data_IF_250364173043
#
_entry.id   IF_250364173043
#
_cell.length_a   1.000
_cell.length_b   1.000
_cell.length_c   1.000
_cell.angle_alpha   90.00
_cell.angle_beta   90.00
_cell.angle_gamma   90.00
#
_symmetry.space_group_name_H-M   'P 1'
#
loop_
_entity.id
_entity.type
_entity.pdbx_description
1 polymer ?
#
# COMPACT_ATOMS: atom_id res chain seq x y z
N UNK A 1 -20.61 53.49 13.71
CA UNK A 1 -19.48 53.55 12.76
C UNK A 1 -18.33 52.64 13.47
N UNK A 2 -18.06 52.77 15.13
CA UNK A 2 -16.92 51.43 15.02
C UNK A 2 -17.86 50.37 15.47
N UNK A 3 -19.02 49.64 15.36
CA UNK A 3 -19.49 48.54 15.60
C UNK A 3 -19.12 47.38 14.39
N UNK A 4 -18.86 48.37 13.28
CA UNK A 4 -18.88 47.42 11.84
C UNK A 4 -17.21 47.53 11.76
N UNK A 5 -16.20 48.02 12.63
CA UNK A 5 -14.79 47.41 12.23
C UNK A 5 -14.13 46.45 13.70
N UNK A 6 -15.01 46.75 14.60
CA UNK A 6 -15.10 45.10 15.59
C UNK A 6 -15.20 43.77 14.97
N UNK A 7 -16.59 43.97 14.31
CA UNK A 7 -17.28 42.88 13.33
C UNK A 7 -16.13 42.66 12.37
N UNK A 8 -15.22 43.54 11.58
CA UNK A 8 -14.66 43.19 10.26
C UNK A 8 -13.21 42.54 10.97
N UNK A 9 -13.05 43.07 12.29
CA UNK A 9 -11.54 42.09 12.97
C UNK A 9 -11.54 41.44 13.31
N UNK A 10 -13.09 40.84 13.43
CA UNK A 10 -13.28 39.59 14.46
C UNK A 10 -13.80 38.29 13.11
N UNK A 11 -14.16 38.45 12.37
CA UNK A 11 -13.83 37.73 10.86
C UNK A 11 -12.56 37.52 10.26
N UNK A 12 -12.27 38.72 10.16
CA UNK A 12 -10.77 38.47 9.31
C UNK A 12 -10.06 37.71 10.42
N UNK A 13 -9.80 37.77 11.72
CA UNK A 13 -9.19 37.11 12.61
C UNK A 13 -9.59 35.57 12.62
N UNK A 14 -10.94 35.07 12.28
CA UNK A 14 -11.81 33.56 12.63
C UNK A 14 -11.04 33.08 11.26
N UNK A 15 -11.45 33.85 9.94
CA UNK A 15 -10.63 33.58 8.92
C UNK A 15 -9.34 33.20 8.45
N UNK A 16 -8.14 33.74 9.40
CA UNK A 16 -6.80 33.79 9.49
C UNK A 16 -6.79 32.17 10.38
N UNK A 17 -7.27 32.00 11.39
CA UNK A 17 -7.22 31.50 12.49
C UNK A 17 -7.43 29.68 11.17
N UNK A 18 -8.31 29.82 10.68
CA UNK A 18 -9.06 28.63 9.84
C UNK A 18 -8.56 28.51 8.86
N UNK A 19 -7.38 29.22 8.41
CA UNK A 19 -6.44 28.97 7.10
C UNK A 19 -5.45 28.39 7.84
N UNK A 20 -4.68 28.74 9.36
CA UNK A 20 -4.03 28.19 10.04
C UNK A 20 -3.81 26.93 10.42
N UNK A 21 -5.24 26.17 10.67
CA UNK A 21 -5.63 25.17 11.05
C UNK A 21 -5.74 24.18 9.64
N UNK A 22 -6.15 24.80 8.43
CA UNK A 22 -6.41 24.08 7.62
C UNK A 22 -4.52 23.50 6.89
N UNK A 23 -3.77 24.84 7.13
CA UNK A 23 -2.47 24.52 6.49
C UNK A 23 -1.70 23.13 7.55
N UNK A 24 -1.82 23.63 8.66
CA UNK A 24 -1.68 22.26 9.92
C UNK A 24 -1.99 21.20 10.21
N UNK A 25 -3.29 20.97 9.43
CA UNK A 25 -4.04 19.85 9.72
C UNK A 25 -3.54 19.27 8.00
N UNK A 26 -3.42 20.28 6.88
CA UNK A 26 -3.31 19.11 5.78
C UNK A 26 -1.88 18.97 5.85
N UNK A 27 -0.84 19.74 6.23
CA UNK A 27 0.40 19.49 6.45
C UNK A 27 0.68 18.22 7.05
N UNK A 28 0.41 17.90 8.50
CA UNK A 28 0.19 16.77 9.46
C UNK A 28 -0.61 15.45 8.38
N UNK A 29 -1.67 15.40 7.55
CA UNK A 29 -2.07 14.50 6.90
C UNK A 29 -1.04 14.19 5.82
N UNK A 30 -0.57 14.99 4.99
CA UNK A 30 1.05 14.84 4.02
C UNK A 30 1.95 14.39 4.60
N UNK A 31 2.60 14.87 6.17
CA UNK A 31 3.69 14.16 6.42
C UNK A 31 3.07 12.55 6.97
N UNK A 32 1.99 12.21 7.59
CA UNK A 32 1.46 10.67 7.80
C UNK A 32 1.71 9.90 6.57
N UNK A 33 1.35 10.22 5.61
CA UNK A 33 1.09 9.91 4.13
C UNK A 33 2.26 9.46 3.70
N UNK A 34 3.60 10.10 3.84
CA UNK A 34 4.70 10.06 3.52
C UNK A 34 5.66 8.97 3.88
N UNK A 35 5.09 9.24 5.51
CA UNK A 35 5.90 8.22 6.47
C UNK A 35 4.93 6.80 6.38
N UNK A 36 3.70 6.69 6.29
CA UNK A 36 3.04 5.37 5.88
C UNK A 36 3.59 4.74 4.92
N UNK A 37 3.91 5.83 3.57
CA UNK A 37 3.77 5.23 2.16
C UNK A 37 5.59 4.80 1.90
N UNK A 38 6.52 5.50 3.24
CA UNK A 38 8.06 4.96 2.93
C UNK A 38 8.02 3.57 3.70
N UNK A 39 7.28 3.46 4.88
CA UNK A 39 7.23 2.21 5.26
C UNK A 39 6.73 1.25 4.36
N UNK A 40 5.53 0.99 3.90
CA UNK A 40 5.26 0.27 2.91
C UNK A 40 6.54 -0.33 1.89
N UNK A 41 6.91 0.82 1.52
CA UNK A 41 8.23 0.75 0.30
C UNK A 41 9.43 -0.12 1.35
N UNK A 42 9.79 0.18 2.47
CA UNK A 42 10.91 -0.60 2.88
C UNK A 42 10.41 -2.33 3.54
N UNK A 43 9.28 -2.37 3.93
CA UNK A 43 8.53 -3.77 3.70
C UNK A 43 8.65 -4.44 2.65
N UNK A 44 7.88 -3.75 1.54
CA UNK A 44 8.19 -4.36 -0.22
C UNK A 44 9.67 -4.75 -0.10
N UNK A 45 10.37 -4.06 -0.03
CA UNK A 45 11.77 -4.25 -0.57
C UNK A 45 12.74 -5.47 0.24
N UNK A 46 12.05 -5.36 1.65
CA UNK A 46 12.36 -6.46 2.49
C UNK A 46 11.84 -7.99 1.92
N UNK A 47 10.39 -7.41 1.48
CA UNK A 47 9.70 -8.79 0.92
C UNK A 47 10.84 -9.44 -0.37
N UNK A 48 11.19 -8.48 -1.31
CA UNK A 48 11.91 -8.60 -2.45
C UNK A 48 13.33 -9.29 -2.06
N UNK A 49 14.06 -8.70 -0.83
CA UNK A 49 15.07 -9.02 -0.80
C UNK A 49 15.51 -10.54 -0.10
N UNK A 50 14.55 -10.57 0.83
CA UNK A 50 14.89 -12.16 1.13
C UNK A 50 13.46 -13.42 0.53
N UNK A 51 13.08 -13.10 -0.83
CA UNK A 51 12.36 -13.78 -2.14
C UNK A 51 14.22 -14.18 -2.82
N UNK A 52 14.26 -13.25 -3.23
CA UNK A 52 15.68 -13.16 -3.64
C UNK A 52 16.97 -13.96 -3.91
N UNK A 53 16.51 -14.11 -2.21
CA UNK A 53 17.95 -14.48 -1.22
C UNK A 53 17.38 -16.11 -1.15
N UNK A 54 15.93 -16.63 -1.55
CA UNK A 54 15.58 -17.72 -1.57
C UNK A 54 15.58 -18.51 -3.39
N UNK A 55 15.03 -17.43 -3.73
CA UNK A 55 14.70 -18.06 -5.47
C UNK A 55 15.52 -17.18 -6.20
N UNK A 56 15.44 -17.51 -7.16
CA UNK A 56 16.60 -16.84 -8.72
C UNK A 56 15.16 -15.65 -9.44
N UNK A 57 15.85 -14.95 -10.12
CA UNK A 57 15.16 -13.70 -10.67
C UNK A 57 15.30 -12.37 -10.87
N UNK A 58 14.39 -11.72 -10.74
CA UNK A 58 14.16 -10.27 -10.22
C UNK A 58 13.17 -10.61 -8.80
N UNK A 59 12.84 -9.08 -8.13
CA UNK A 59 11.64 -9.05 -7.01
C UNK A 59 10.72 -10.03 -7.39
N UNK A 60 10.08 -9.39 -8.50
CA UNK A 60 8.70 -10.11 -9.05
C UNK A 60 8.64 -11.21 -9.54
N UNK A 61 10.23 -12.37 -10.01
CA UNK A 61 9.87 -13.18 -10.45
C UNK A 61 10.10 -14.45 -9.28
N UNK A 62 10.81 -13.78 -8.16
CA UNK A 62 10.85 -13.97 -6.54
C UNK A 62 9.89 -14.68 -5.79
N UNK A 63 9.18 -13.57 -5.86
CA UNK A 63 7.72 -13.33 -5.25
C UNK A 63 6.70 -14.42 -5.76
N UNK A 64 7.35 -14.48 -6.75
CA UNK A 64 6.10 -15.39 -7.63
C UNK A 64 6.02 -16.73 -7.59
N UNK A 65 7.38 -16.99 -7.22
CA UNK A 65 8.15 -18.30 -6.88
C UNK A 65 7.86 -18.72 -5.44
N UNK A 66 8.05 -17.71 -4.48
CA UNK A 66 7.30 -17.90 -3.13
C UNK A 66 5.87 -18.43 -2.87
N UNK A 67 4.78 -17.72 -4.10
CA UNK A 67 3.97 -17.90 -3.63
C UNK A 67 3.34 -19.54 -4.68
N UNK A 68 3.74 -19.67 -5.75
CA UNK A 68 3.86 -20.88 -6.26
C UNK A 68 4.04 -22.47 -4.91
N UNK A 69 5.28 -22.17 -4.76
CA UNK A 69 6.33 -23.08 -3.33
C UNK A 69 5.25 -23.48 -2.42
N UNK A 70 4.52 -24.81 -2.49
CA UNK A 70 3.89 -25.15 -1.56
C UNK A 70 4.44 -25.26 -0.18
N UNK A 71 6.19 -25.53 -0.45
CA UNK A 71 6.78 -25.99 1.02
C UNK A 71 6.74 -24.17 1.87
N UNK A 72 6.47 -23.39 1.26
CA UNK A 72 6.31 -21.93 2.40
C UNK A 72 5.30 -22.30 3.13
N UNK A 73 5.35 -21.01 4.23
CA UNK A 73 4.15 -21.21 5.38
C UNK A 73 3.40 -20.29 4.12
N UNK A 74 1.99 -20.50 4.70
CA UNK A 74 0.79 -19.51 4.38
C UNK A 74 1.02 -18.29 4.46
N UNK A 75 1.75 -17.86 5.50
CA UNK A 75 2.54 -16.00 6.14
C UNK A 75 3.34 -16.26 4.65
N UNK A 76 4.37 -16.49 4.92
CA UNK A 76 4.96 -16.05 3.39
C UNK A 76 4.74 -15.69 1.88
N UNK A 77 3.61 -16.94 1.64
CA UNK A 77 2.81 -16.55 0.64
C UNK A 77 2.37 -15.29 1.02
N UNK A 78 1.41 -14.93 1.67
CA UNK A 78 0.44 -14.30 2.13
C UNK A 78 1.34 -12.76 1.65
N UNK A 79 2.16 -12.73 2.39
CA UNK A 79 3.04 -11.44 2.16
C UNK A 79 3.31 -11.43 1.00
N UNK A 80 3.90 -11.92 0.31
CA UNK A 80 4.36 -12.16 -1.43
C UNK A 80 3.22 -11.70 -2.41
N UNK A 81 2.01 -12.48 -2.26
CA UNK A 81 0.93 -11.27 -2.48
C UNK A 81 0.85 -10.37 -2.13
N UNK A 82 0.52 -9.87 -1.14
CA UNK A 82 0.76 -8.31 -0.69
C UNK A 82 1.75 -7.66 -1.22
N UNK A 83 3.19 -8.38 -1.30
CA UNK A 83 4.03 -7.56 -1.73
C UNK A 83 3.78 -7.16 -3.36
N UNK A 84 3.28 -8.24 -4.03
CA UNK A 84 3.21 -8.13 -5.58
C UNK A 84 2.43 -7.15 -5.91
N UNK A 85 1.00 -7.26 -5.12
CA UNK A 85 -0.09 -6.30 -4.98
C UNK A 85 -0.03 -4.88 -4.86
N UNK A 86 1.24 -4.42 -3.86
CA UNK A 86 1.98 -3.00 -3.93
C UNK A 86 2.77 -2.85 -4.92
N UNK A 87 3.61 -3.34 -5.44
CA UNK A 87 4.55 -3.49 -6.48
C UNK A 87 3.64 -3.45 -7.82
N UNK A 88 2.18 -3.88 -8.41
CA UNK A 88 1.09 -3.39 -9.43
C UNK A 88 1.80 -4.50 -10.56
N UNK A 89 3.32 -4.94 -11.10
CA UNK A 89 3.53 -5.71 -11.97
C UNK A 89 2.53 -6.72 -12.49
N UNK A 90 2.29 -6.04 -13.83
CA UNK A 90 1.11 -7.34 -14.62
C UNK A 90 1.97 -8.68 -14.37
N UNK A 91 3.25 -9.24 -14.71
CA UNK A 91 3.59 -10.27 -14.55
C UNK A 91 2.97 -11.42 -13.15
N UNK A 92 2.91 -10.59 -12.47
CA UNK A 92 2.32 -11.42 -11.43
C UNK A 92 0.85 -12.06 -12.05
N UNK A 93 0.12 -11.60 -12.42
CA UNK A 93 -1.16 -11.64 -12.90
C UNK A 93 -1.46 -13.26 -12.89
N UNK A 94 -1.14 -13.84 -13.72
CA UNK A 94 -0.77 -15.57 -13.85
C UNK A 94 -1.17 -16.05 -12.10
N UNK A 95 -0.32 -15.80 -11.54
CA UNK A 95 0.13 -16.76 -10.31
C UNK A 95 -0.91 -16.13 -9.39
N UNK A 96 -1.57 -14.73 -9.48
CA UNK A 96 -2.67 -14.65 -8.53
C UNK A 96 -4.09 -14.76 -9.36
N UNK A 97 -4.25 -14.73 -10.52
CA UNK A 97 -5.53 -15.81 -11.09
C UNK A 97 -5.63 -17.42 -10.60
N UNK A 98 -4.00 -18.00 -10.68
CA UNK A 98 -4.17 -19.29 -10.11
C UNK A 98 -4.87 -19.59 -9.05
N UNK A 99 -4.83 -18.73 -7.57
CA UNK A 99 -5.11 -19.38 -6.64
C UNK A 99 -6.27 -18.55 -5.97
N UNK A 100 -7.29 -17.46 -6.73
CA UNK A 100 -8.15 -16.85 -6.74
C UNK A 100 -9.16 -17.17 -6.75
N UNK A 101 -10.33 -17.54 -6.10
CA UNK A 101 -11.25 -18.30 -5.98
C UNK A 101 -12.29 -17.30 -6.15
N UNK A 102 -12.39 -16.06 -5.95
CA UNK A 102 -13.41 -15.16 -5.84
C UNK A 102 -14.16 -15.43 -4.77
N UNK A 103 -14.03 -16.05 -3.81
CA UNK A 103 -14.36 -15.97 -2.39
C UNK A 103 -14.20 -15.71 -1.14
N UNK A 104 -14.77 -14.40 -0.66
CA UNK A 104 -13.59 -13.98 0.29
C UNK A 104 -15.04 -14.14 1.72
N UNK A 105 -14.62 -15.03 2.45
CA UNK A 105 -14.91 -15.40 3.92
C UNK A 105 -15.13 -14.26 4.77
N UNK A 106 -16.04 -13.84 5.67
CA UNK A 106 -15.54 -12.45 6.48
C UNK A 106 -14.96 -12.82 7.72
N UNK A 107 -14.19 -13.37 7.84
CA UNK A 107 -12.88 -13.74 8.35
C UNK A 107 -12.06 -14.40 7.91
N UNK A 108 -11.04 -14.64 7.02
CA UNK A 108 -9.62 -15.52 6.66
C UNK A 108 -9.27 -15.66 8.20
N UNK A 109 -8.06 -17.09 7.59
CA UNK A 109 -6.96 -17.28 8.69
C UNK A 109 -6.08 -16.72 8.59
N UNK A 110 -5.38 -16.58 9.78
CA UNK A 110 -3.98 -15.48 9.66
C UNK A 110 -2.90 -16.49 8.57
N UNK A 111 -2.99 -18.27 9.33
CA UNK A 111 -1.63 -19.18 8.95
C UNK A 111 -2.30 -20.41 8.23
N UNK A 112 -3.50 -20.02 7.82
CA UNK A 112 -4.00 -21.57 7.64
C UNK A 112 -4.55 -21.53 5.93
N UNK A 113 -4.54 -20.64 5.37
CA UNK A 113 -5.15 -20.48 3.82
C UNK A 113 -4.23 -19.30 3.04
N UNK A 114 -4.44 -19.15 1.22
CA UNK A 114 -3.88 -17.73 1.05
C UNK A 114 -5.26 -16.82 1.36
N UNK A 115 -4.71 -15.63 1.25
CA UNK A 115 -5.59 -14.60 1.64
C UNK A 115 -5.97 -14.36 0.52
N UNK A 116 -7.72 -14.80 0.11
CA UNK A 116 -8.48 -14.45 -0.91
C UNK A 116 -8.57 -12.86 -1.61
N UNK A 117 -9.04 -12.14 -0.06
CA UNK A 117 -8.81 -10.50 0.11
C UNK A 117 -7.62 -9.67 -0.29
N UNK A 118 -6.79 -10.45 0.03
CA UNK A 118 -4.79 -9.69 -0.41
C UNK A 118 -5.11 -10.19 -1.81
N UNK A 119 -5.53 -11.29 -2.48
CA UNK A 119 -5.40 -11.70 -3.67
C UNK A 119 -5.93 -10.45 -4.41
N UNK A 120 -7.23 -10.62 -3.93
CA UNK A 120 -8.47 -9.58 -4.87
C UNK A 120 -7.71 -7.78 -4.93
N UNK A 121 -7.15 -7.52 -4.34
CA UNK A 121 -6.31 -5.93 -4.28
C UNK A 121 -5.21 -5.98 -4.70
N UNK A 122 -4.72 -7.37 -4.94
CA UNK A 122 -3.30 -7.65 -5.62
C UNK A 122 -3.95 -7.59 -7.01
N UNK A 123 -4.86 -8.44 -7.77
CA UNK A 123 -5.35 -8.91 -8.68
C UNK A 123 -5.95 -7.45 -9.58
N UNK A 124 -6.47 -6.16 -8.76
CA UNK A 124 -7.41 -4.86 -8.90
C UNK A 124 -5.55 -4.16 -9.34
N UNK A 125 -4.36 -3.94 -8.88
CA UNK A 125 -3.85 -2.98 -8.99
C UNK A 125 -2.72 -3.58 -10.06
N UNK A 126 -2.58 -4.78 -10.42
CA UNK A 126 -1.84 -5.56 -11.08
C UNK A 126 -2.48 -5.38 -12.54
N UNK A 127 -3.93 -5.13 -12.46
CA UNK A 127 -4.44 -5.04 -13.83
C UNK A 127 -4.95 -3.70 -14.16
N UNK A 128 -3.80 -2.62 -13.86
CA UNK A 128 -3.98 -1.48 -14.13
C UNK A 128 -4.46 -0.43 -12.83
N UNK A 129 -4.72 -1.02 -11.46
CA UNK A 129 -5.44 -0.09 -10.71
C UNK A 129 -4.44 0.85 -10.04
N UNK A 130 -4.44 2.11 -9.44
CA UNK A 130 -3.58 3.14 -9.10
C UNK A 130 -3.36 2.72 -7.81
N UNK A 131 -1.85 2.27 -7.23
CA UNK A 131 -1.25 2.58 -6.04
C UNK A 131 -0.62 4.28 -6.14
N UNK A 132 -1.05 5.11 -4.82
CA UNK A 132 -0.64 6.33 -4.76
C UNK A 132 0.30 6.07 -4.04
N UNK A 133 0.83 5.29 -3.15
CA UNK A 133 2.07 4.83 -2.17
C UNK A 133 2.93 5.14 -3.05
N UNK A 134 3.27 4.88 -4.69
CA UNK A 134 4.52 4.27 -5.46
C UNK A 134 5.05 5.86 -5.94
N UNK A 135 4.31 7.46 -5.63
CA UNK A 135 4.63 8.24 -5.43
C UNK A 135 5.50 9.04 -4.59
N UNK A 136 5.63 8.14 -3.34
CA UNK A 136 6.73 7.97 -1.93
C UNK A 136 7.96 7.08 -2.48
N UNK A 137 7.37 5.98 -2.84
CA UNK A 137 8.98 4.97 -2.78
C UNK A 137 8.46 3.71 -4.26
N UNK A 138 10.02 3.42 -5.13
CA UNK A 138 9.82 3.21 -5.84
C UNK A 138 10.49 1.24 -6.11
N UNK A 139 10.16 0.89 -6.71
CA UNK A 139 10.82 -0.79 -5.88
C UNK A 139 12.04 -0.93 -6.61
N UNK A 140 12.16 -0.12 -8.18
CA UNK A 140 13.14 -0.29 -8.82
C UNK A 140 14.62 0.20 -8.74
N UNK A 141 14.54 1.12 -8.00
CA UNK A 141 15.52 2.22 -7.25
C UNK A 141 16.18 1.43 -6.14
N UNK A 142 17.04 0.25 -6.28
CA UNK A 142 18.29 -0.04 -5.17
C UNK A 142 19.24 0.79 -5.28
#
# INVERSE_FOLDING_TARGET
MKNNYLLGFAKDRLQQWFLYWLVLGGGFIILLFLITSTWIGVDVRGRCQTAQGRYKGDCVEALIQVIDNNANSFRDRNYAIWALGQIGDPRAKTILEKYYTGKIPPREPYDAGLSQYEMEKALKLVKGGTNVTHLVWNPNRL
#
